data_IF_550409668200
#
_entry.id   IF_550409668200
#
_cell.length_a   1.000
_cell.length_b   1.000
_cell.length_c   1.000
_cell.angle_alpha   90.00
_cell.angle_beta   90.00
_cell.angle_gamma   90.00
#
_symmetry.space_group_name_H-M   'P 1'
#
loop_
_entity.id
_entity.type
_entity.pdbx_description
1 polymer ?
#
# COMPACT_ATOMS: atom_id res chain seq x y z
N UNK A 1 50.99 0.33 -28.29
CA UNK A 1 49.97 0.17 -29.23
C UNK A 1 48.69 0.27 -29.13
N UNK A 2 48.68 0.86 -30.14
CA UNK A 2 46.92 1.55 -30.36
C UNK A 2 46.55 0.64 -31.65
N UNK A 3 44.98 0.43 -31.12
CA UNK A 3 44.36 0.00 -32.52
C UNK A 3 43.85 0.91 -33.88
N UNK A 4 44.26 -0.06 -34.75
CA UNK A 4 43.37 0.85 -36.18
C UNK A 4 42.05 1.31 -36.07
N UNK A 5 41.58 2.66 -36.64
CA UNK A 5 40.75 2.87 -37.17
C UNK A 5 40.12 2.34 -38.26
N UNK A 6 38.59 1.77 -38.25
CA UNK A 6 38.48 1.66 -39.11
C UNK A 6 37.20 2.79 -39.89
N UNK A 7 37.38 3.27 -41.46
CA UNK A 7 37.01 4.24 -42.09
C UNK A 7 35.55 3.09 -42.48
N UNK A 8 34.33 4.07 -42.11
CA UNK A 8 32.89 3.42 -43.05
C UNK A 8 32.41 4.89 -43.80
N UNK A 9 31.98 4.40 -44.95
CA UNK A 9 31.58 5.13 -46.10
C UNK A 9 29.63 5.61 -45.55
N UNK A 10 29.34 6.95 -45.63
CA UNK A 10 28.33 7.43 -45.94
C UNK A 10 27.49 6.46 -46.41
N UNK A 11 26.27 6.37 -46.99
CA UNK A 11 25.19 6.17 -48.08
C UNK A 11 23.93 7.36 -47.31
N UNK A 12 23.41 7.63 -48.31
CA UNK A 12 22.18 8.19 -47.97
C UNK A 12 21.03 8.29 -48.54
N UNK A 13 20.65 7.31 -47.20
CA UNK A 13 19.21 7.12 -47.41
C UNK A 13 17.67 8.15 -47.15
N UNK A 14 17.26 8.35 -48.59
CA UNK A 14 16.31 8.98 -48.38
C UNK A 14 15.13 8.43 -48.15
N UNK A 15 14.35 8.49 -46.53
CA UNK A 15 13.25 8.01 -46.77
C UNK A 15 11.84 8.58 -45.58
N UNK A 16 11.12 8.78 -46.43
CA UNK A 16 9.75 10.01 -46.02
C UNK A 16 9.88 9.75 -44.40
N UNK A 17 9.11 11.44 -44.42
CA UNK A 17 9.01 11.66 -43.05
C UNK A 17 7.94 10.61 -42.24
N UNK A 18 7.70 10.35 -40.67
CA UNK A 18 7.03 10.16 -40.08
C UNK A 18 5.81 10.57 -40.19
N UNK A 19 4.33 10.08 -40.42
CA UNK A 19 3.19 10.70 -39.78
C UNK A 19 2.91 10.72 -38.76
N UNK A 20 2.87 11.89 -37.67
CA UNK A 20 2.68 11.64 -36.48
C UNK A 20 1.41 11.29 -36.11
N UNK A 21 1.26 9.81 -36.41
CA UNK A 21 -0.16 9.51 -35.09
C UNK A 21 -0.20 9.87 -34.16
N UNK A 22 -0.48 10.72 -33.67
CA UNK A 22 -1.14 11.36 -32.29
C UNK A 22 -1.97 10.01 -32.01
N UNK A 23 -0.77 9.26 -31.25
CA UNK A 23 -0.97 8.35 -29.96
C UNK A 23 -2.07 9.08 -28.85
N UNK A 24 -3.30 9.27 -29.49
CA UNK A 24 -4.69 9.23 -28.49
C UNK A 24 -4.99 7.88 -27.55
N UNK A 25 -3.65 8.31 -26.63
CA UNK A 25 -3.50 6.96 -25.13
C UNK A 25 -4.56 6.97 -24.91
N UNK A 26 -5.57 6.27 -24.80
CA UNK A 26 -7.07 5.39 -23.94
C UNK A 26 -6.69 6.26 -23.06
N UNK A 27 -7.65 6.74 -22.62
CA UNK A 27 -8.03 7.09 -20.90
C UNK A 27 -8.37 5.38 -20.68
N UNK A 28 -7.33 4.89 -20.24
CA UNK A 28 -7.87 3.37 -19.67
C UNK A 28 -8.24 3.78 -18.51
N UNK A 29 -9.72 2.79 -18.80
CA UNK A 29 -10.27 2.95 -17.11
C UNK A 29 -9.73 2.91 -16.09
N UNK A 30 -9.07 3.94 -15.46
CA UNK A 30 -9.52 4.02 -14.16
C UNK A 30 -10.29 3.19 -13.49
N UNK A 31 -10.18 1.68 -12.69
CA UNK A 31 -11.63 0.84 -12.62
C UNK A 31 -12.04 1.31 -12.14
N UNK A 32 -13.22 1.21 -12.62
CA UNK A 32 -14.46 2.13 -12.56
C UNK A 32 -15.15 2.41 -11.02
N UNK A 33 -14.74 3.42 -10.39
CA UNK A 33 -15.10 3.50 -9.05
C UNK A 33 -16.45 4.14 -9.48
N UNK A 34 -17.19 4.39 -8.88
CA UNK A 34 -19.02 4.25 -8.79
C UNK A 34 -19.25 5.57 -8.55
N UNK A 35 -18.44 6.35 -7.92
CA UNK A 35 -18.31 7.59 -7.62
C UNK A 35 -17.26 8.16 -7.38
N UNK A 36 -17.20 9.81 -7.85
CA UNK A 36 -15.64 10.91 -7.37
C UNK A 36 -14.93 10.44 -6.42
N UNK A 37 -15.85 10.18 -5.44
CA UNK A 37 -15.06 10.38 -3.72
C UNK A 37 -14.77 8.87 -3.41
N UNK A 38 -15.15 8.16 -4.22
CA UNK A 38 -14.52 6.67 -4.08
C UNK A 38 -13.22 6.52 -3.80
N UNK A 39 -12.56 5.54 -3.36
CA UNK A 39 -11.10 5.57 -3.57
C UNK A 39 -10.59 5.13 -4.47
N UNK A 40 -9.64 5.39 -4.60
CA UNK A 40 -8.91 5.07 -6.45
C UNK A 40 -7.85 4.07 -5.99
N UNK A 41 -7.64 2.61 -6.79
CA UNK A 41 -6.61 1.77 -6.73
C UNK A 41 -5.34 2.28 -6.68
N UNK A 42 -4.36 2.07 -5.68
CA UNK A 42 -3.82 2.69 -5.49
C UNK A 42 -2.44 2.29 -6.68
N UNK A 43 -2.03 0.89 -6.68
CA UNK A 43 -1.30 0.37 -8.08
C UNK A 43 -1.62 1.43 -9.61
N UNK A 44 -3.30 0.89 -9.71
CA UNK A 44 -3.46 1.55 -11.43
C UNK A 44 -3.65 2.67 -11.20
N UNK A 45 -3.28 3.82 -9.85
CA UNK A 45 -3.68 5.20 -9.69
C UNK A 45 -2.05 5.42 -10.54
N UNK A 46 -0.81 4.36 -9.91
CA UNK A 46 0.38 4.99 -10.34
C UNK A 46 0.74 4.40 -11.53
N UNK A 47 0.62 3.11 -12.06
CA UNK A 47 0.87 2.59 -13.06
C UNK A 47 -0.31 4.21 -14.32
N UNK A 48 -1.18 4.26 -14.39
CA UNK A 48 -1.77 5.74 -14.68
C UNK A 48 -0.71 7.03 -14.97
N UNK A 49 0.24 6.73 -13.82
CA UNK A 49 0.85 8.58 -14.15
C UNK A 49 -0.09 9.14 -13.17
N UNK A 50 -1.05 9.21 -13.01
CA UNK A 50 -1.76 10.36 -12.47
C UNK A 50 -1.67 10.64 -10.90
N UNK A 51 -0.47 9.98 -10.42
CA UNK A 51 0.30 10.39 -9.36
C UNK A 51 1.37 9.67 -9.05
N UNK A 52 2.27 10.33 -8.14
CA UNK A 52 3.74 10.41 -7.71
C UNK A 52 3.71 10.13 -6.50
N UNK A 53 4.68 9.77 -6.13
CA UNK A 53 5.02 9.23 -4.51
C UNK A 53 5.27 10.58 -4.15
N UNK A 54 5.01 10.74 -3.03
CA UNK A 54 4.92 12.35 -2.13
C UNK A 54 4.77 13.32 -2.47
N UNK A 55 3.67 12.98 -3.61
CA UNK A 55 2.41 14.07 -3.98
C UNK A 55 1.44 13.91 -2.80
N UNK A 56 1.39 12.89 -2.16
CA UNK A 56 0.44 12.35 -1.14
C UNK A 56 0.67 13.08 0.35
N UNK A 57 0.55 11.80 0.99
CA UNK A 57 0.34 11.51 2.24
C UNK A 57 1.29 10.47 2.60
N UNK A 58 2.02 9.64 1.28
CA UNK A 58 2.61 8.72 1.44
C UNK A 58 4.06 8.20 2.33
N UNK A 59 4.50 9.73 2.48
CA UNK A 59 5.74 10.32 2.95
C UNK A 59 5.55 10.67 4.43
N UNK A 60 4.47 11.34 4.66
CA UNK A 60 4.04 11.82 5.52
C UNK A 60 4.89 11.84 7.14
N UNK A 61 4.73 10.44 7.68
CA UNK A 61 5.73 10.13 8.45
C UNK A 61 6.66 10.69 8.98
N UNK A 62 7.66 11.01 7.86
CA UNK A 62 9.01 11.64 7.55
C UNK A 62 9.30 12.89 7.69
N UNK A 63 8.48 13.25 6.18
CA UNK A 63 8.48 14.99 6.56
C UNK A 63 7.42 15.81 7.00
N UNK A 64 6.47 15.14 7.19
CA UNK A 64 5.26 15.85 7.65
C UNK A 64 4.81 17.08 6.42
N UNK A 65 4.66 16.84 5.36
CA UNK A 65 4.31 17.43 4.33
C UNK A 65 4.35 17.15 3.58
N UNK A 66 3.03 17.13 2.65
CA UNK A 66 2.67 16.52 1.43
C UNK A 66 3.30 16.78 0.40
N UNK A 67 3.21 17.01 -1.46
CA UNK A 67 3.18 17.92 -2.18
C UNK A 67 4.93 18.03 -2.32
N UNK A 68 5.81 16.98 -1.93
CA UNK A 68 7.05 16.87 -1.88
C UNK A 68 7.81 17.66 -2.95
N UNK A 69 9.00 18.34 -3.04
CA UNK A 69 9.66 18.84 -4.16
C UNK A 69 10.92 17.74 -4.69
N UNK A 70 11.88 17.95 -6.04
CA UNK A 70 12.93 16.51 -5.62
C UNK A 70 13.23 16.34 -4.81
N UNK A 71 13.78 18.03 -4.36
CA UNK A 71 14.79 18.01 -2.78
C UNK A 71 14.74 17.52 -1.55
N UNK A 72 13.40 17.59 -0.92
CA UNK A 72 13.00 17.10 -0.14
C UNK A 72 12.49 15.53 -0.14
N UNK A 73 12.55 14.81 -1.53
CA UNK A 73 12.19 13.63 -2.03
C UNK A 73 13.66 13.28 -1.74
N UNK A 74 15.15 13.92 -2.39
CA UNK A 74 16.43 13.58 -1.64
C UNK A 74 16.95 12.84 -0.24
N UNK A 75 16.30 14.07 0.42
CA UNK A 75 16.68 13.60 2.03
C UNK A 75 15.92 12.79 2.40
N UNK A 76 14.90 12.30 1.84
CA UNK A 76 13.64 10.62 2.41
C UNK A 76 14.31 9.59 1.49
N UNK A 77 15.41 10.12 0.18
CA UNK A 77 15.43 9.06 -0.41
C UNK A 77 15.59 7.52 0.15
N UNK A 78 16.13 6.86 1.29
CA UNK A 78 16.14 5.73 1.40
C UNK A 78 15.25 5.22 1.93
N UNK A 79 14.10 6.08 2.23
CA UNK A 79 12.33 5.96 2.74
C UNK A 79 11.60 5.46 1.38
N UNK A 80 12.23 6.55 0.38
CA UNK A 80 11.46 6.39 -0.58
C UNK A 80 11.30 5.34 -1.57
N UNK A 81 12.08 4.73 -1.31
CA UNK A 81 12.44 3.48 -1.90
C UNK A 81 11.76 2.07 -1.42
N UNK A 82 11.34 2.22 0.18
CA UNK A 82 11.01 1.38 0.82
C UNK A 82 9.74 1.38 0.77
N UNK A 83 9.27 2.55 0.86
CA UNK A 83 7.91 3.09 0.71
C UNK A 83 6.86 3.16 -0.21
N UNK A 84 7.57 3.96 -1.44
CA UNK A 84 7.03 4.25 -2.70
C UNK A 84 7.00 2.82 -3.68
N UNK A 85 8.59 2.25 -3.95
CA UNK A 85 8.46 1.67 -4.26
C UNK A 85 7.90 0.01 -4.02
N UNK A 86 8.44 -0.11 -3.04
CA UNK A 86 8.26 -1.99 -2.41
C UNK A 86 6.79 -2.08 -1.79
N UNK A 87 5.99 -0.39 -1.71
CA UNK A 87 4.48 -0.56 -0.96
C UNK A 87 3.62 0.00 -1.69
N UNK A 88 3.41 0.82 -2.07
CA UNK A 88 2.31 2.21 -2.43
C UNK A 88 2.17 1.55 -3.49
N UNK A 89 3.24 1.42 -4.44
CA UNK A 89 2.97 1.24 -5.97
C UNK A 89 2.65 -0.59 -6.27
N UNK A 90 2.57 -1.08 -5.28
CA UNK A 90 2.16 -2.60 -5.17
C UNK A 90 1.17 -2.98 -4.34
N UNK A 91 0.44 -2.16 -3.78
CA UNK A 91 -1.31 -2.51 -3.20
C UNK A 91 -1.92 -2.46 -4.49
N UNK A 92 -2.61 -3.44 -4.84
CA UNK A 92 -3.84 -3.35 -5.61
C UNK A 92 -4.90 -3.65 -4.79
N UNK A 93 -5.15 -2.22 -4.37
CA UNK A 93 -6.50 -2.00 -3.44
C UNK A 93 -7.11 -0.78 -3.40
N UNK A 94 -8.30 -0.51 -3.20
CA UNK A 94 -8.66 0.93 -3.34
C UNK A 94 -9.29 1.20 -1.94
N UNK A 95 -8.99 0.58 -0.76
CA UNK A 95 -9.13 0.96 0.65
C UNK A 95 -7.94 1.51 1.06
N UNK A 96 -8.06 2.43 2.17
CA UNK A 96 -7.67 3.20 2.92
C UNK A 96 -6.34 3.10 3.82
N UNK A 97 -5.43 3.65 3.94
CA UNK A 97 -4.02 3.29 4.62
C UNK A 97 -3.81 4.35 5.69
N UNK A 98 -3.37 3.83 7.11
CA UNK A 98 -3.02 5.21 7.69
C UNK A 98 -2.23 6.51 7.25
N UNK A 99 -2.42 7.26 8.36
CA UNK A 99 -1.72 9.13 7.13
C UNK A 99 -0.52 8.65 7.66
N UNK A 100 -0.05 8.78 9.36
CA UNK A 100 1.09 8.24 9.74
C UNK A 100 1.75 7.00 9.83
N UNK A 101 2.18 6.21 9.23
CA UNK A 101 2.54 4.92 9.01
C UNK A 101 3.15 4.80 10.87
N UNK A 102 2.52 3.78 11.08
CA UNK A 102 2.56 3.41 13.02
C UNK A 102 2.08 4.67 13.96
N UNK A 103 0.76 5.59 13.10
CA UNK A 103 0.74 6.40 14.52
C UNK A 103 -0.12 5.43 15.65
N UNK A 104 -0.09 6.62 16.57
CA UNK A 104 -0.56 6.00 18.13
C UNK A 104 -1.82 6.36 18.28
N UNK A 105 -2.82 5.53 18.83
CA UNK A 105 -3.78 5.77 18.88
C UNK A 105 -4.14 7.05 19.43
N UNK A 106 -3.04 8.21 20.13
CA UNK A 106 -3.79 9.42 20.65
C UNK A 106 -3.29 10.63 19.31
N UNK A 107 -2.63 10.41 18.15
CA UNK A 107 -2.16 11.09 17.36
C UNK A 107 -3.15 11.63 16.85
N UNK A 108 -4.63 12.09 17.11
CA UNK A 108 -5.24 13.36 16.63
C UNK A 108 -5.68 12.49 15.30
N UNK A 109 -5.78 13.41 14.41
CA UNK A 109 -5.54 13.62 12.99
C UNK A 109 -4.61 12.61 12.22
N UNK A 110 -3.50 12.43 12.51
CA UNK A 110 -2.09 11.32 12.32
C UNK A 110 -2.65 9.92 12.29
N UNK A 111 -3.67 9.74 13.73
CA UNK A 111 -4.05 8.06 13.98
C UNK A 111 -4.99 7.87 12.49
N UNK A 112 -5.48 8.67 11.62
CA UNK A 112 -6.66 8.84 10.48
C UNK A 112 -6.20 7.95 9.80
N UNK A 113 -7.33 7.75 8.58
CA UNK A 113 -6.71 7.05 7.28
C UNK A 113 -7.20 7.75 6.24
N UNK A 114 -6.29 7.57 5.34
CA UNK A 114 -6.60 8.24 3.60
C UNK A 114 -6.83 7.28 2.93
N UNK A 115 -6.90 8.05 1.69
CA UNK A 115 -6.63 7.52 0.40
C UNK A 115 -6.70 8.66 -0.97
N UNK A 116 -6.53 8.44 -2.52
CA UNK A 116 -6.70 8.88 -3.63
C UNK A 116 -7.95 8.74 -3.60
N UNK A 117 -8.66 10.06 -4.02
CA UNK A 117 -9.99 10.56 -4.93
C UNK A 117 -9.95 11.12 -6.37
N UNK A 118 -11.00 10.48 -6.98
CA UNK A 118 -10.51 11.35 -8.34
C UNK A 118 -10.91 13.17 -7.92
N UNK A 119 -10.47 13.67 -9.03
CA UNK A 119 -10.14 15.63 -9.08
C UNK A 119 -11.76 16.84 -8.42
N UNK A 120 -12.89 15.68 -8.68
CA UNK A 120 -13.86 16.23 -8.94
C UNK A 120 -14.75 15.49 -7.35
N UNK A 121 -14.36 15.01 -6.18
CA UNK A 121 -14.61 14.99 -4.87
C UNK A 121 -14.50 16.00 -4.24
N UNK A 122 -15.48 16.38 -3.72
CA UNK A 122 -15.60 17.42 -2.82
C UNK A 122 -15.52 17.31 -1.55
N UNK A 123 -16.00 15.76 -0.82
CA UNK A 123 -16.44 15.33 0.77
C UNK A 123 -14.66 14.80 0.74
N UNK A 124 -13.52 15.79 0.79
CA UNK A 124 -11.90 15.41 1.05
C UNK A 124 -12.25 15.29 2.76
N UNK A 125 -12.82 15.40 3.46
CA UNK A 125 -12.85 15.59 4.65
C UNK A 125 -11.20 16.14 5.53
N UNK A 126 -10.72 17.41 4.68
CA UNK A 126 -9.38 17.71 5.18
C UNK A 126 -8.77 17.70 4.42
N UNK A 127 -8.65 16.43 3.56
CA UNK A 127 -7.83 16.57 2.32
C UNK A 127 -7.81 17.49 1.49
N UNK A 128 -6.65 17.22 0.08
CA UNK A 128 -6.56 18.20 -0.68
C UNK A 128 -6.31 17.49 -2.64
N UNK A 129 -6.40 18.59 -2.92
CA UNK A 129 -5.69 18.54 -4.63
C UNK A 129 -5.04 18.13 -4.58
N UNK A 130 -4.67 16.77 -5.57
CA UNK A 130 -2.66 16.44 -6.09
C UNK A 130 -2.85 17.34 -6.78
N UNK A 131 -1.16 17.85 -6.59
CA UNK A 131 -0.77 19.27 -8.01
C UNK A 131 0.66 18.38 -7.70
N UNK A 132 0.71 18.53 -9.29
CA UNK A 132 2.18 18.09 -9.54
C UNK A 132 3.28 19.17 -9.48
N UNK A 133 4.30 19.25 -8.75
CA UNK A 133 5.32 20.46 -8.78
C UNK A 133 6.22 20.05 -10.24
N UNK A 134 6.07 21.00 -11.08
CA UNK A 134 7.24 21.56 -12.01
C UNK A 134 8.36 22.35 -11.68
N UNK A 135 9.84 22.73 -12.30
CA UNK A 135 10.54 23.51 -12.17
C UNK A 135 9.90 24.88 -11.71
N UNK A 136 8.83 25.54 -13.15
CA UNK A 136 8.45 26.75 -12.98
C UNK A 136 6.92 26.66 -12.89
N UNK A 137 6.04 25.99 -12.69
CA UNK A 137 4.35 25.71 -12.26
C UNK A 137 4.23 24.71 -11.69
N UNK A 138 2.76 24.91 -10.86
CA UNK A 138 2.12 23.44 -9.91
C UNK A 138 0.51 23.31 -11.02
N UNK A 139 0.85 22.31 -11.94
CA UNK A 139 -0.82 21.93 -12.37
C UNK A 139 -1.44 20.69 -11.38
N UNK A 140 -2.79 20.86 -11.48
CA UNK A 140 -3.21 20.18 -11.14
C UNK A 140 -3.61 18.48 -11.77
N UNK A 141 -3.48 17.49 -10.93
CA UNK A 141 -3.30 16.26 -11.80
C UNK A 141 -4.80 15.45 -11.76
N UNK A 142 -6.06 16.05 -11.79
CA UNK A 142 -7.41 15.52 -11.91
C UNK A 142 -7.38 14.57 -10.68
N UNK A 143 -6.81 14.45 -9.66
CA UNK A 143 -6.72 13.95 -8.40
C UNK A 143 -6.69 14.27 -6.82
N UNK A 144 -7.32 14.27 -6.00
CA UNK A 144 -7.11 14.68 -4.56
C UNK A 144 -6.51 13.23 -3.47
N UNK A 145 -6.36 13.80 -2.86
CA UNK A 145 -6.43 12.67 -1.65
C UNK A 145 -7.82 12.66 -0.27
N UNK A 146 -8.42 12.12 0.53
CA UNK A 146 -9.28 12.64 1.31
C UNK A 146 -9.04 11.79 2.41
N UNK A 147 -9.15 12.44 3.82
CA UNK A 147 -9.27 11.55 4.69
C UNK A 147 -10.39 10.56 4.89
N UNK A 148 -10.72 9.28 5.34
CA UNK A 148 -11.18 8.02 5.12
C UNK A 148 -12.18 7.98 6.83
N UNK A 149 -13.50 8.16 6.48
CA UNK A 149 -14.46 8.11 7.39
C UNK A 149 -14.93 6.21 7.65
N UNK A 150 -14.63 5.87 8.92
CA UNK A 150 -14.55 4.77 9.15
C UNK A 150 -15.89 4.21 9.18
N UNK A 151 -15.81 3.08 8.55
CA UNK A 151 -17.54 2.54 8.15
C UNK A 151 -18.10 2.91 6.99
N UNK A 152 -17.70 4.27 6.22
CA UNK A 152 -17.92 4.41 4.97
C UNK A 152 -16.90 3.88 3.90
N UNK A 153 -15.21 4.29 4.25
CA UNK A 153 -14.42 3.96 3.57
C UNK A 153 -14.32 2.16 3.71
N UNK A 154 -13.98 1.86 2.37
CA UNK A 154 -12.96 0.48 2.81
C UNK A 154 -11.39 0.18 3.39
N UNK A 155 -10.76 0.10 4.27
CA UNK A 155 -9.46 -0.05 4.93
C UNK A 155 -9.38 -1.31 5.12
N UNK A 156 -8.07 -0.83 5.17
CA UNK A 156 -7.00 -2.41 5.72
C UNK A 156 -6.91 -2.31 6.86
N UNK A 157 -7.69 -1.83 8.24
CA UNK A 157 -7.52 -1.90 9.51
C UNK A 157 -8.41 -2.76 9.52
N UNK A 158 -9.42 -2.98 9.42
CA UNK A 158 -10.38 -4.42 9.42
C UNK A 158 -9.97 -5.26 8.95
N UNK A 159 -8.56 -6.20 8.36
CA UNK A 159 -8.19 -6.94 7.65
C UNK A 159 -7.87 -7.83 9.14
N UNK A 160 -7.65 -8.66 9.36
CA UNK A 160 -6.74 -9.65 10.53
C UNK A 160 -5.75 -10.40 9.93
N UNK A 161 -4.20 -10.97 10.46
CA UNK A 161 -3.58 -11.08 10.09
C UNK A 161 -3.25 -11.83 8.82
N UNK A 162 -3.87 -13.09 9.03
CA UNK A 162 -4.04 -14.20 7.85
C UNK A 162 -4.40 -13.32 6.57
N UNK A 163 -5.61 -12.81 7.25
CA UNK A 163 -6.43 -11.70 5.70
C UNK A 163 -5.48 -10.86 4.51
N UNK A 164 -4.94 -10.03 5.41
CA UNK A 164 -3.87 -9.10 4.67
C UNK A 164 -2.57 -9.58 4.52
N UNK A 165 -1.82 -10.91 4.89
CA UNK A 165 -1.19 -11.60 4.36
C UNK A 165 -1.43 -12.06 3.36
N UNK A 166 -2.52 -12.87 3.05
CA UNK A 166 -2.99 -13.48 1.93
C UNK A 166 -3.70 -12.56 1.01
N UNK A 167 -3.65 -11.68 1.19
CA UNK A 167 -4.45 -10.05 0.17
C UNK A 167 -2.76 -9.63 -0.42
N UNK A 168 -1.56 -9.68 0.32
CA UNK A 168 -0.12 -9.21 0.28
C UNK A 168 0.56 -9.95 -0.65
N UNK A 169 0.29 -11.40 -1.09
CA UNK A 169 0.34 -11.86 -1.63
C UNK A 169 -0.24 -12.43 -2.84
N UNK A 170 -1.02 -12.16 -2.99
CA UNK A 170 -2.29 -11.81 -4.28
C UNK A 170 -1.53 -10.91 -5.03
N UNK A 171 -1.38 -9.51 -4.37
CA UNK A 171 -1.00 -8.54 -5.24
C UNK A 171 0.67 -8.88 -5.54
N UNK A 172 1.33 -9.77 -4.91
CA UNK A 172 2.89 -9.63 -5.49
C UNK A 172 2.82 -10.75 -6.48
N UNK A 173 1.94 -11.34 -6.65
CA UNK A 173 1.37 -12.91 -7.80
C UNK A 173 1.37 -12.03 -9.04
N UNK A 174 0.65 -10.88 -9.05
CA UNK A 174 0.26 -10.04 -10.00
C UNK A 174 1.20 -9.16 -10.43
N UNK A 175 2.48 -9.60 -10.35
CA UNK A 175 3.54 -8.46 -10.74
C UNK A 175 4.53 -8.80 -11.45
N UNK A 176 4.96 -8.22 -12.77
CA UNK A 176 6.25 -8.32 -13.52
C UNK A 176 7.68 -8.98 -12.54
N UNK A 177 8.28 -10.00 -13.72
CA UNK A 177 9.74 -10.42 -12.76
C UNK A 177 10.66 -8.78 -12.94
N UNK A 178 11.37 -9.47 -11.49
CA UNK A 178 12.47 -8.38 -11.41
C UNK A 178 12.14 -6.90 -10.13
N UNK A 179 10.82 -6.86 -10.20
CA UNK A 179 10.49 -5.52 -9.27
C UNK A 179 10.68 -5.70 -7.79
N UNK A 180 10.83 -5.06 -6.96
CA UNK A 180 10.97 -5.67 -5.24
C UNK A 180 9.87 -6.42 -4.43
N UNK A 181 10.07 -7.83 -3.80
CA UNK A 181 8.72 -7.89 -2.95
C UNK A 181 8.45 -6.83 -2.42
N UNK A 182 6.75 -6.91 -1.91
CA UNK A 182 5.98 -6.05 -1.38
C UNK A 182 6.52 -6.27 0.26
N UNK A 183 6.78 -5.01 0.65
CA UNK A 183 7.04 -4.66 2.07
C UNK A 183 5.61 -5.11 3.05
N UNK A 184 5.58 -6.62 2.93
CA UNK A 184 4.30 -6.93 4.18
C UNK A 184 4.62 -6.21 5.99
N UNK A 185 5.65 -6.08 6.27
CA UNK A 185 5.96 -5.34 7.72
C UNK A 185 5.81 -3.63 7.59
N UNK A 186 5.90 -3.25 6.34
CA UNK A 186 5.45 -1.85 5.67
C UNK A 186 4.24 -1.58 5.89
N UNK A 187 3.00 -2.47 4.78
CA UNK A 187 1.97 -2.78 4.73
C UNK A 187 1.53 -2.69 5.85
N UNK A 188 1.55 -3.91 6.95
CA UNK A 188 1.24 -3.86 8.18
C UNK A 188 0.93 -2.51 9.09
N UNK A 189 2.18 -1.78 9.00
CA UNK A 189 2.07 -0.10 9.68
C UNK A 189 1.59 0.56 8.81
N UNK A 190 0.67 0.38 7.99
CA UNK A 190 -0.46 1.24 7.25
C UNK A 190 -1.59 0.66 7.22
N UNK A 191 -1.76 -0.66 7.20
CA UNK A 191 -3.22 -0.88 8.16
C UNK A 191 -3.48 -1.06 9.13
N UNK A 192 -2.78 -1.66 10.51
CA UNK A 192 -2.47 -1.35 11.96
C UNK A 192 -2.12 0.03 12.89
N UNK A 193 -2.80 0.71 13.97
CA UNK A 193 -1.89 1.65 14.56
C UNK A 193 -0.37 0.43 15.53
N UNK A 194 0.07 1.95 15.35
CA UNK A 194 1.52 1.03 16.28
C UNK A 194 1.54 2.13 18.04
N UNK A 195 2.39 1.08 19.25
CA UNK A 195 2.32 2.03 20.25
C UNK A 195 3.54 2.59 20.09
N UNK A 196 3.53 3.69 20.08
CA UNK A 196 4.94 4.54 20.19
C UNK A 196 5.13 5.27 21.77
N UNK A 197 6.13 5.35 22.07
CA UNK A 197 7.46 4.48 21.91
C UNK A 197 7.69 3.14 22.65
N UNK A 198 6.82 2.24 22.60
CA UNK A 198 6.23 0.86 22.89
C UNK A 198 7.04 0.03 22.17
N UNK A 199 7.99 -0.95 22.73
CA UNK A 199 8.60 -1.49 21.77
C UNK A 199 8.24 -3.04 22.27
N UNK A 200 7.97 -4.59 21.55
CA UNK A 200 7.43 -5.90 22.43
C UNK A 200 8.14 -6.44 23.12
N UNK A 201 9.04 -6.00 23.12
CA UNK A 201 10.21 -6.34 24.90
C UNK A 201 10.02 -5.58 26.01
N UNK A 202 9.56 -4.43 25.98
CA UNK A 202 8.43 -3.52 26.79
C UNK A 202 7.07 -4.09 27.23
N UNK A 203 6.55 -4.68 26.62
CA UNK A 203 5.08 -5.53 26.90
C UNK A 203 5.27 -6.93 26.77
N UNK A 204 5.84 -7.45 26.20
CA UNK A 204 6.14 -9.17 26.67
C UNK A 204 5.93 -9.78 27.84
N UNK A 205 6.62 -9.88 28.70
CA UNK A 205 6.29 -10.43 29.94
C UNK A 205 4.89 -10.08 30.41
N UNK A 206 4.26 -8.68 30.56
CA UNK A 206 2.50 -8.76 30.87
C UNK A 206 1.74 -9.64 29.66
N UNK A 207 2.26 -9.58 28.36
CA UNK A 207 1.40 -9.89 27.32
C UNK A 207 1.18 -11.42 28.16
N UNK A 208 2.75 -12.08 27.81
CA UNK A 208 2.72 -13.54 27.81
C UNK A 208 2.58 -14.11 29.41
N UNK A 209 2.19 -13.63 30.50
CA UNK A 209 1.47 -13.63 31.51
C UNK A 209 0.33 -13.75 31.86
N UNK A 210 -0.71 -13.17 30.17
CA UNK A 210 -1.54 -12.82 30.49
C UNK A 210 -2.80 -11.60 31.28
N UNK A 211 -1.65 -11.01 31.72
CA UNK A 211 -1.88 -9.65 32.92
C UNK A 211 -1.71 -8.14 31.89
N UNK A 212 -2.77 -8.84 31.24
CA UNK A 212 -3.60 -7.31 30.82
C UNK A 212 -3.95 -6.02 30.85
N UNK A 213 -3.91 -6.03 32.82
CA UNK A 213 -3.87 -4.54 33.83
C UNK A 213 -2.38 -3.79 33.52
N UNK A 214 -1.60 -4.85 33.61
CA UNK A 214 0.03 -4.14 33.50
C UNK A 214 0.37 -3.38 32.14
N UNK A 215 -0.64 -3.76 30.86
CA UNK A 215 -0.12 -3.20 29.68
C UNK A 215 -0.45 -1.19 29.31
N UNK A 216 0.16 -1.06 28.76
CA UNK A 216 0.07 0.44 28.23
C UNK A 216 -1.45 0.44 28.09
N UNK A 217 -1.88 1.78 28.76
CA UNK A 217 -3.22 2.97 28.79
C UNK A 217 -4.05 2.58 27.34
N UNK A 218 -2.88 3.30 26.30
CA UNK A 218 -3.09 2.86 24.61
C UNK A 218 -3.37 1.27 23.75
N UNK A 219 -2.22 0.47 24.90
CA UNK A 219 -2.55 -1.20 24.37
C UNK A 219 -3.81 -1.82 24.36
N UNK A 220 -4.55 -1.22 26.33
CA UNK A 220 -5.26 -1.81 26.43
C UNK A 220 -6.50 -1.58 25.67
N UNK A 221 -6.32 -0.03 25.78
CA UNK A 221 -7.51 0.60 24.48
C UNK A 221 -8.05 -0.46 23.17
N UNK A 222 -7.02 0.03 22.59
CA UNK A 222 -6.65 -0.69 21.09
C UNK A 222 -7.16 -2.28 21.07
N UNK A 223 -6.67 -3.09 22.47
CA UNK A 223 -7.04 -4.67 22.72
C UNK A 223 -8.72 -4.66 22.65
N UNK A 224 -9.08 -3.69 23.60
CA UNK A 224 -11.08 -3.73 23.69
C UNK A 224 -11.66 -2.49 22.46
N UNK A 225 -10.82 -2.47 21.81
CA UNK A 225 -11.41 -1.89 20.34
C UNK A 225 -11.45 -3.13 19.46
N UNK A 226 -10.82 -4.46 19.38
CA UNK A 226 -10.55 -4.86 18.46
C UNK A 226 -9.64 -5.15 17.17
N UNK A 227 -8.99 -3.88 17.33
CA UNK A 227 -8.31 -3.26 16.23
C UNK A 227 -6.52 -4.36 16.29
N UNK A 228 -6.34 -4.38 15.00
CA UNK A 228 -4.95 -4.82 15.31
C UNK A 228 -3.84 -3.53 15.24
N UNK A 229 -2.71 -4.05 15.94
CA UNK A 229 -1.47 -3.22 16.44
C UNK A 229 0.25 -4.00 15.95
N UNK A 230 0.78 -3.07 15.94
CA UNK A 230 1.97 -3.78 15.22
C UNK A 230 3.12 -3.01 16.21
N UNK A 231 4.08 -4.15 17.24
CA UNK A 231 4.39 -3.38 17.77
C UNK A 231 6.26 -3.38 17.21
N UNK A 232 7.43 -2.88 17.19
CA UNK A 232 8.70 -2.71 16.62
C UNK A 232 9.38 -3.62 17.91
N UNK A 233 10.60 -4.48 16.93
CA UNK A 233 11.29 -5.66 18.27
C UNK A 233 12.64 -4.61 18.90
N UNK A 234 12.98 -3.72 17.47
CA UNK A 234 14.12 -2.55 17.48
C UNK A 234 13.09 -1.56 17.34
N UNK A 235 14.28 -0.60 18.27
CA UNK A 235 14.33 0.75 18.09
C UNK A 235 14.29 1.68 16.71
N UNK A 236 15.09 0.70 15.51
CA UNK A 236 15.04 1.27 14.29
C UNK A 236 13.67 1.34 13.35
N UNK A 237 12.77 0.37 14.05
CA UNK A 237 11.53 0.06 13.51
C UNK A 237 11.49 0.21 11.97
N UNK A 238 12.98 -0.80 11.25
CA UNK A 238 12.97 -1.62 10.20
C UNK A 238 13.00 -2.73 11.06
N UNK A 239 12.14 -3.72 9.85
CA UNK A 239 12.25 -5.72 10.34
C UNK A 239 11.44 -5.78 10.68
N UNK A 240 11.69 -6.71 12.02
CA UNK A 240 10.93 -7.68 12.52
C UNK A 240 10.04 -6.49 13.54
N UNK A 241 8.78 -7.26 13.44
CA UNK A 241 7.44 -6.57 14.52
C UNK A 241 6.63 -7.48 14.81
N UNK A 242 6.23 -7.29 16.38
CA UNK A 242 5.10 -8.27 16.80
C UNK A 242 3.83 -7.77 16.19
N UNK A 243 2.87 -8.37 15.60
CA UNK A 243 1.26 -7.80 15.67
C UNK A 243 0.49 -8.73 16.22
N UNK A 244 -0.68 -7.30 17.34
CA UNK A 244 -1.71 -7.72 18.30
C UNK A 244 -2.64 -8.07 17.66
N UNK A 245 -3.96 -9.37 17.60
CA UNK A 245 -4.70 -8.48 17.25
C UNK A 245 -5.70 -9.53 18.23
N UNK A 246 -6.55 -8.95 18.42
CA UNK A 246 -7.50 -9.86 19.58
C UNK A 246 -6.64 -10.16 20.56
N UNK A 247 -6.66 -11.53 21.04
CA UNK A 247 -5.88 -12.19 21.85
C UNK A 247 -4.71 -13.41 20.98
N UNK A 248 -4.99 -13.12 19.74
CA UNK A 248 -3.47 -13.30 18.75
C UNK A 248 -2.32 -12.63 18.99
N UNK A 249 -0.80 -13.57 18.80
CA UNK A 249 0.23 -12.82 18.70
C UNK A 249 0.75 -12.98 17.44
N UNK A 250 1.30 -12.56 16.49
CA UNK A 250 1.82 -13.20 15.32
C UNK A 250 3.39 -12.30 15.20
N UNK A 251 3.83 -12.75 14.36
CA UNK A 251 5.92 -12.30 13.95
C UNK A 251 5.90 -11.92 12.98
N UNK A 252 6.50 -10.83 12.50
CA UNK A 252 6.53 -10.74 11.06
C UNK A 252 8.13 -10.53 11.32
N UNK A 253 8.85 -11.60 10.27
CA UNK A 253 10.13 -11.80 10.34
C UNK A 253 10.69 -11.62 9.25
N UNK A 254 11.55 -10.65 9.57
CA UNK A 254 12.55 -10.53 8.17
C UNK A 254 13.28 -11.48 7.79
N UNK A 255 12.44 -12.31 6.16
CA UNK A 255 13.21 -13.53 5.76
C UNK A 255 12.86 -13.68 4.04
N UNK A 256 14.11 -12.82 3.44
CA UNK A 256 13.38 -12.86 2.02
C UNK A 256 13.50 -13.76 0.96
N UNK A 257 14.50 -14.95 1.76
CA UNK A 257 14.34 -16.26 1.41
C UNK A 257 13.86 -17.06 1.64
N UNK A 258 12.86 -17.43 2.82
CA UNK A 258 12.12 -18.14 2.90
C UNK A 258 10.70 -17.21 2.58
N UNK A 259 10.23 -15.98 2.13
CA UNK A 259 9.41 -15.38 1.88
C UNK A 259 9.52 -14.60 0.60
N UNK A 260 9.89 -14.76 -0.21
CA UNK A 260 10.33 -14.36 -1.72
C UNK A 260 9.21 -12.96 -1.78
N UNK A 261 7.91 -13.61 -1.97
CA UNK A 261 6.77 -12.49 -2.41
C UNK A 261 6.74 -10.87 -1.61
N UNK A 262 6.93 -11.04 -0.33
CA UNK A 262 6.64 -10.00 0.62
C UNK A 262 7.90 -9.78 1.41
N UNK A 263 9.13 -10.33 1.35
CA UNK A 263 10.01 -9.98 1.83
C UNK A 263 10.46 -10.47 3.55
N UNK A 264 8.48 -10.52 4.12
CA UNK A 264 8.30 -10.70 5.62
C UNK A 264 7.63 -12.12 5.38
N UNK A 265 8.00 -12.79 6.31
CA UNK A 265 7.16 -14.12 6.72
C UNK A 265 6.27 -13.84 8.11
N UNK A 266 5.37 -14.07 8.03
CA UNK A 266 4.30 -13.63 9.25
C UNK A 266 4.12 -15.27 10.20
N UNK A 267 4.35 -15.27 10.98
CA UNK A 267 4.17 -16.85 11.71
C UNK A 267 3.22 -16.43 13.25
N UNK A 268 2.32 -17.01 13.58
CA UNK A 268 1.45 -17.18 14.84
C UNK A 268 2.18 -17.55 15.73
N UNK A 269 2.20 -16.47 16.55
CA UNK A 269 3.21 -16.80 18.51
C UNK A 269 2.62 -17.52 19.27
N UNK A 270 1.02 -17.50 19.21
CA UNK A 270 -0.56 -17.67 20.28
C UNK A 270 -1.20 -17.21 20.24
N UNK A 271 -2.08 -17.79 21.20
CA UNK A 271 -3.71 -16.74 21.13
C UNK A 271 -4.47 -17.36 20.17
N UNK A 272 -4.78 -18.72 19.43
CA UNK A 272 -5.44 -19.13 19.22
C UNK A 272 -5.52 -18.72 17.49
N UNK A 273 -4.74 -18.52 16.71
CA UNK A 273 -4.36 -18.38 15.27
C UNK A 273 -5.62 -19.29 14.73
N UNK A 274 -6.13 -19.15 13.54
CA UNK A 274 -6.76 -19.97 12.76
C UNK A 274 -5.58 -20.46 11.91
N UNK A 275 -5.60 -21.64 11.96
CA UNK A 275 -4.59 -22.49 11.11
C UNK A 275 -4.43 -21.01 9.53
N UNK A 276 -3.24 -21.03 9.12
CA UNK A 276 -2.89 -20.27 7.59
C UNK A 276 -4.65 -20.58 6.74
N UNK A 277 -5.08 -19.51 6.61
CA UNK A 277 -6.56 -20.59 5.42
C UNK A 277 -5.75 -20.57 4.29
N UNK A 278 -6.20 -21.61 3.82
CA UNK A 278 -5.57 -22.64 2.19
C UNK A 278 -5.48 -21.11 1.56
N UNK A 279 -4.43 -20.68 0.89
CA UNK A 279 -4.41 -19.66 -0.47
C UNK A 279 -5.43 -19.43 -0.75
N UNK A 280 -6.25 -18.46 -0.77
CA UNK A 280 -7.54 -17.70 -1.15
C UNK A 280 -7.46 -18.39 -2.36
N UNK A 281 -9.19 -18.79 -2.85
CA UNK A 281 -9.44 -19.18 -4.14
C UNK A 281 -9.40 -17.42 -4.78
N UNK A 282 -8.79 -17.59 -6.29
CA UNK A 282 -8.60 -15.86 -6.51
C UNK A 282 -9.95 -15.00 -6.42
N UNK A 283 -10.34 -14.32 -5.43
CA UNK A 283 -10.98 -13.30 -5.45
C UNK A 283 -11.20 -12.55 -7.22
N UNK A 284 -12.27 -13.00 -7.96
CA UNK A 284 -12.91 -12.89 -9.27
C UNK A 284 -12.68 -11.00 -9.38
N UNK A 285 -12.02 -11.16 -10.71
CA UNK A 285 -11.07 -9.70 -10.77
C UNK A 285 -12.43 -9.03 -10.45
N UNK A 286 -12.61 -7.93 -9.52
CA UNK A 286 -13.39 -6.90 -9.57
C UNK A 286 -13.68 -5.97 -10.82
N UNK A 287 -15.18 -6.71 -11.78
CA UNK A 287 -15.91 -6.33 -12.88
C UNK A 287 -15.83 -7.20 -13.60
N UNK A 288 -15.05 -8.43 -13.22
CA UNK A 288 -15.79 -9.72 -13.85
C UNK A 288 -17.38 -10.30 -14.02
N UNK A 289 -18.47 -9.52 -15.41
CA UNK A 289 -19.43 -10.35 -15.39
C UNK A 289 -19.58 -11.52 -14.82
N UNK A 290 -20.82 -11.58 -14.02
CA UNK A 290 -20.83 -13.56 -13.53
C UNK A 290 -21.50 -14.14 -15.09
N UNK A 291 -21.26 -15.07 -14.73
CA UNK A 291 -21.05 -16.55 -15.85
C UNK A 291 -22.48 -16.39 -16.37
N UNK A 292 -23.05 -15.92 -17.50
CA UNK A 292 -24.36 -15.73 -17.87
C UNK A 292 -25.13 -17.44 -17.74
N UNK A 293 -26.25 -17.16 -17.24
CA UNK A 293 -26.72 -18.27 -16.89
C UNK A 293 -27.00 -19.45 -17.38
N UNK A 294 -27.01 -20.81 -17.25
CA UNK A 294 -27.05 -21.96 -17.48
C UNK A 294 -28.11 -21.80 -18.98
N UNK A 295 -28.05 -22.22 -20.58
CA UNK A 295 -29.18 -22.17 -21.30
C UNK A 295 -29.75 -23.23 -20.63
N UNK A 296 -31.32 -23.51 -20.54
CA UNK A 296 -31.39 -24.56 -20.40
C UNK A 296 -31.65 -24.90 -21.43
N UNK A 297 -31.44 -26.38 -21.33
CA UNK A 297 -31.00 -27.49 -22.16
C UNK A 297 -31.92 -27.81 -23.00
N UNK A 298 -31.95 -27.30 -24.82
CA UNK A 298 -32.79 -28.02 -25.67
C UNK A 298 -33.29 -29.50 -24.71
N UNK A 299 -34.51 -30.04 -24.54
CA UNK A 299 -34.67 -31.22 -23.96
C UNK A 299 -34.68 -31.64 -25.34
N UNK A 300 -34.02 -33.11 -25.32
CA UNK A 300 -35.04 -33.95 -26.58
C UNK A 300 -35.89 -34.37 -26.91
N UNK A 301 -37.05 -34.29 -27.80
CA UNK A 301 -37.76 -34.89 -28.53
C UNK A 301 -37.45 -36.07 -29.37
#
# INVERSE_FOLDING_TARGET
MKPPRCCRSRTPSRTAGPVAAALLLGRGALGASSGPCECLNWRRSYEAGVIKCGEGLELYFASNRTNLSKWELWDVSSLFHETCYSLYQRIDHSGCLNIRRGASPDAGWDAGLWCYVRGECRSLGGGHAVVSRGLLWSAPRGVSWKVCRPGEDASLRGLGPAALLARARAWAAGVAPGQPPLDLSGLARQAWLSLRPQLWWHVEGAWLAGNHTALPPALRATLASGEGMVLDVAEHRRGDAVVLFGAQTWQLRHDPGACPDTTFCLSCLGGGCPEEPLRPEPEAPAGARPPPPPTPGAGEL
#
